data_IF_893256047141
#
_entry.id   IF_893256047141
#
_cell.length_a   1.000
_cell.length_b   1.000
_cell.length_c   1.000
_cell.angle_alpha   90.00
_cell.angle_beta   90.00
_cell.angle_gamma   90.00
#
_symmetry.space_group_name_H-M   'P 1'
#
loop_
_entity.id
_entity.type
_entity.pdbx_description
1 polymer ?
#
# COMPACT_ATOMS: atom_id res chain seq x y z
N UNK A 1 44.82 -78.08 12.16
CA UNK A 1 45.57 -77.39 12.30
C UNK A 1 44.66 -75.94 11.03
N UNK A 2 43.68 -74.78 11.54
CA UNK A 2 42.63 -74.20 10.91
C UNK A 2 43.65 -72.67 11.20
N UNK A 3 43.94 -71.92 10.13
CA UNK A 3 44.37 -70.67 10.12
C UNK A 3 43.42 -69.98 10.10
N UNK A 4 43.66 -68.98 11.20
CA UNK A 4 42.09 -68.04 11.09
C UNK A 4 42.79 -66.70 10.62
N UNK A 5 42.23 -66.12 9.32
CA UNK A 5 42.80 -64.90 8.79
C UNK A 5 41.63 -63.36 9.23
N UNK A 6 42.48 -62.59 9.61
CA UNK A 6 41.74 -61.45 10.00
C UNK A 6 41.71 -60.58 8.70
N UNK A 7 40.17 -60.24 8.92
CA UNK A 7 39.88 -58.74 8.31
C UNK A 7 40.18 -57.35 8.61
N UNK A 8 41.01 -56.73 8.14
CA UNK A 8 41.37 -55.28 8.82
C UNK A 8 40.32 -54.19 7.78
N UNK A 9 39.19 -53.79 8.95
CA UNK A 9 38.42 -52.54 8.38
C UNK A 9 39.01 -51.45 8.04
N UNK A 10 39.25 -51.11 7.02
CA UNK A 10 39.85 -49.80 6.90
C UNK A 10 39.25 -48.31 6.87
N UNK A 11 39.02 -47.84 8.16
CA UNK A 11 38.24 -47.13 8.44
C UNK A 11 38.60 -44.71 7.36
N UNK A 12 37.52 -44.67 6.21
CA UNK A 12 37.86 -43.42 5.22
C UNK A 12 37.82 -42.45 6.47
N UNK A 13 38.74 -41.10 6.07
CA UNK A 13 39.30 -40.27 6.85
C UNK A 13 37.72 -39.15 6.50
N UNK A 14 36.71 -38.62 7.30
CA UNK A 14 36.37 -37.76 7.39
C UNK A 14 36.94 -36.66 6.83
N UNK A 15 36.22 -35.90 5.90
CA UNK A 15 37.46 -34.80 5.29
C UNK A 15 36.31 -33.32 6.23
N UNK A 16 37.17 -32.27 6.74
CA UNK A 16 36.50 -31.69 7.70
C UNK A 16 35.38 -30.62 6.77
N UNK A 17 34.55 -30.35 7.40
CA UNK A 17 33.42 -29.67 7.31
C UNK A 17 33.84 -28.35 7.16
N UNK A 18 33.17 -27.95 5.78
CA UNK A 18 33.64 -26.36 5.04
C UNK A 18 32.69 -25.62 6.16
N UNK A 19 33.28 -24.01 6.53
CA UNK A 19 32.89 -23.40 7.45
C UNK A 19 31.92 -22.98 7.34
N UNK A 20 30.63 -23.01 7.48
CA UNK A 20 29.65 -22.02 6.98
C UNK A 20 29.80 -20.43 7.80
N UNK A 21 30.56 -19.83 6.79
CA UNK A 21 30.50 -18.46 7.00
C UNK A 21 29.18 -17.42 7.56
N UNK A 22 28.97 -16.76 8.25
CA UNK A 22 27.90 -15.71 8.18
C UNK A 22 27.29 -15.34 6.56
N UNK A 23 26.34 -15.64 6.88
CA UNK A 23 25.56 -15.29 5.36
C UNK A 23 25.88 -13.95 5.03
N UNK A 24 26.43 -13.24 3.88
CA UNK A 24 26.07 -11.94 3.92
C UNK A 24 24.93 -11.05 4.01
N UNK A 25 24.39 -9.98 4.88
CA UNK A 25 23.14 -9.66 4.89
C UNK A 25 22.41 -9.33 3.37
N UNK A 26 21.37 -10.12 3.75
CA UNK A 26 20.16 -9.74 2.66
C UNK A 26 19.96 -8.30 2.07
N UNK A 27 20.58 -7.77 1.41
CA UNK A 27 20.20 -6.48 0.38
C UNK A 27 18.84 -6.42 0.86
N UNK A 28 18.71 -4.46 0.89
CA UNK A 28 17.72 -4.36 1.34
C UNK A 28 16.53 -3.78 0.17
N UNK A 29 15.06 -4.02 0.55
CA UNK A 29 13.73 -3.09 -0.77
C UNK A 29 13.61 -1.88 0.21
N UNK A 30 14.02 -0.97 -0.28
CA UNK A 30 13.56 0.29 0.29
C UNK A 30 12.16 0.84 -0.45
N UNK A 31 10.90 0.60 1.18
CA UNK A 31 10.01 1.10 0.17
C UNK A 31 8.99 2.06 0.67
N UNK A 32 8.48 3.27 0.20
CA UNK A 32 8.50 4.26 0.81
C UNK A 32 7.21 4.10 0.84
N UNK A 33 7.01 5.10 2.09
CA UNK A 33 4.91 5.12 2.70
C UNK A 33 4.78 6.88 2.81
N UNK A 34 3.58 7.30 2.17
CA UNK A 34 3.27 8.41 2.40
C UNK A 34 2.61 8.63 4.22
N UNK A 35 3.65 9.54 4.97
CA UNK A 35 3.26 9.51 6.48
C UNK A 35 1.64 10.05 6.84
N UNK A 36 1.33 10.75 5.46
CA UNK A 36 -0.23 11.03 6.01
C UNK A 36 -1.81 10.21 5.83
N UNK A 37 -0.72 8.94 5.48
CA UNK A 37 -1.65 7.37 5.12
C UNK A 37 -1.90 6.87 6.69
N UNK A 38 -2.59 6.45 7.36
CA UNK A 38 -3.68 6.03 7.96
C UNK A 38 -4.26 4.50 7.88
N UNK A 39 -4.95 3.76 9.27
CA UNK A 39 -5.36 2.34 8.85
C UNK A 39 -6.03 2.32 8.06
N UNK A 40 -6.72 1.60 7.26
CA UNK A 40 -6.46 0.06 6.96
C UNK A 40 -4.69 0.24 6.16
N UNK A 41 -4.54 1.23 5.98
CA UNK A 41 -3.66 1.17 4.69
C UNK A 41 -2.15 1.57 5.31
N UNK A 42 -1.73 2.37 6.51
CA UNK A 42 -0.56 2.27 7.56
C UNK A 42 -0.78 2.64 8.72
N UNK A 43 0.26 2.52 9.97
CA UNK A 43 0.31 2.26 10.97
C UNK A 43 1.62 2.98 11.70
N UNK A 44 1.93 4.01 12.08
CA UNK A 44 3.24 4.39 11.98
C UNK A 44 3.25 4.14 14.03
N UNK A 45 4.55 4.17 14.46
CA UNK A 45 4.91 4.38 15.60
C UNK A 45 6.10 4.66 15.88
N UNK A 46 6.72 5.79 16.24
CA UNK A 46 7.78 6.69 16.46
C UNK A 46 8.46 6.67 15.05
N UNK A 47 7.55 7.59 13.95
CA UNK A 47 7.75 7.17 12.58
C UNK A 47 8.27 6.14 11.99
N UNK A 48 7.98 5.00 12.32
CA UNK A 48 8.11 3.50 12.01
C UNK A 48 6.73 3.10 11.05
N UNK A 49 6.85 2.28 10.25
CA UNK A 49 5.76 1.77 9.73
C UNK A 49 5.64 0.24 10.59
N UNK A 50 4.83 0.25 11.37
CA UNK A 50 4.27 -0.79 12.19
C UNK A 50 3.32 -1.96 11.46
N UNK A 51 2.21 -1.67 10.94
CA UNK A 51 0.92 -2.33 10.50
C UNK A 51 0.68 -1.37 9.52
N UNK A 52 -0.49 -2.67 8.64
CA UNK A 52 -1.27 -2.07 7.64
C UNK A 52 -0.87 -2.31 6.33
N UNK A 53 -1.71 -2.39 5.17
CA UNK A 53 -1.10 -2.87 3.66
C UNK A 53 -0.50 -2.60 3.08
N UNK A 54 0.40 -1.53 3.73
CA UNK A 54 1.45 -1.57 3.03
C UNK A 54 2.66 -2.02 3.45
N UNK A 55 2.69 -2.07 4.73
CA UNK A 55 3.62 -2.89 5.81
C UNK A 55 3.99 -4.52 4.95
N UNK A 56 2.81 -4.91 5.40
CA UNK A 56 2.19 -6.46 4.66
C UNK A 56 2.62 -6.73 3.22
N UNK A 57 2.02 -5.14 2.36
CA UNK A 57 2.42 -5.78 0.88
C UNK A 57 3.97 -5.50 0.66
N UNK A 58 4.53 -4.80 1.38
CA UNK A 58 6.39 -4.37 1.26
C UNK A 58 6.72 -5.01 1.97
N UNK A 59 6.45 -6.40 2.85
CA UNK A 59 7.17 -7.60 3.40
C UNK A 59 7.10 -8.70 2.54
N UNK A 60 5.71 -8.72 1.87
CA UNK A 60 5.47 -9.53 0.39
C UNK A 60 5.89 -9.13 -0.72
N UNK A 61 6.38 -8.64 -0.81
CA UNK A 61 7.76 -7.76 -2.01
C UNK A 61 9.20 -8.65 -1.75
N UNK A 62 9.07 -7.60 -0.86
CA UNK A 62 10.73 -8.02 -0.72
C UNK A 62 11.10 -9.43 -0.24
N UNK A 63 10.39 -10.24 0.02
CA UNK A 63 10.34 -11.72 0.27
C UNK A 63 10.76 -12.32 -1.07
N UNK A 64 9.57 -11.99 -2.11
CA UNK A 64 9.82 -12.44 -3.45
C UNK A 64 10.78 -11.92 -4.09
N UNK A 65 11.49 -10.82 -4.00
CA UNK A 65 12.63 -10.53 -3.81
C UNK A 65 13.91 -11.02 -4.25
N UNK A 66 13.87 -11.68 -2.84
CA UNK A 66 15.45 -12.29 -1.42
C UNK A 66 15.89 -11.31 -0.82
N UNK A 67 15.06 -9.85 -0.67
CA UNK A 67 15.20 -8.83 0.10
C UNK A 67 14.72 -8.78 1.40
N UNK A 68 15.35 -7.69 2.57
CA UNK A 68 15.00 -7.32 3.45
C UNK A 68 14.02 -5.95 3.21
N UNK A 69 12.85 -6.22 3.84
CA UNK A 69 12.19 -4.22 3.98
C UNK A 69 12.79 -3.74 4.83
N UNK A 70 12.63 -2.45 4.18
CA UNK A 70 12.87 -1.32 4.95
C UNK A 70 11.68 -0.35 4.14
N UNK A 71 11.53 0.23 5.46
CA UNK A 71 10.31 1.32 5.22
C UNK A 71 10.15 2.75 5.54
N UNK A 72 10.69 3.80 4.77
CA UNK A 72 11.00 4.69 4.33
C UNK A 72 9.39 5.75 4.18
N UNK A 73 9.56 6.51 5.97
CA UNK A 73 8.25 7.22 5.85
C UNK A 73 8.28 8.86 5.27
N UNK A 74 7.32 9.37 4.41
CA UNK A 74 7.64 10.50 4.32
C UNK A 74 6.57 11.08 3.92
N UNK A 75 6.44 12.89 3.79
CA UNK A 75 5.40 13.36 3.77
C UNK A 75 4.87 13.41 2.24
N UNK A 76 3.22 13.32 1.50
CA UNK A 76 3.35 13.23 0.30
C UNK A 76 4.00 14.05 -0.71
N UNK A 77 4.25 15.54 -0.88
CA UNK A 77 5.03 16.13 -1.37
C UNK A 77 6.75 15.84 -1.62
N UNK A 78 7.01 15.12 -0.86
CA UNK A 78 8.52 14.66 -0.83
C UNK A 78 8.85 13.15 -1.25
N UNK A 79 7.85 12.31 -1.53
CA UNK A 79 7.37 11.19 -2.46
C UNK A 79 8.43 11.28 -3.83
N UNK A 80 7.52 11.44 -4.70
CA UNK A 80 8.38 11.88 -6.11
C UNK A 80 9.95 12.14 -5.99
N UNK A 81 10.26 13.12 -5.21
CA UNK A 81 11.65 13.83 -5.64
C UNK A 81 12.81 12.63 -4.71
N UNK A 82 11.81 11.53 -4.07
CA UNK A 82 12.72 10.63 -3.52
C UNK A 82 12.98 9.50 -4.02
N UNK A 83 12.05 9.02 -4.79
CA UNK A 83 12.01 8.26 -5.80
C UNK A 83 12.65 8.46 -6.78
N UNK A 84 12.92 9.55 -7.60
CA UNK A 84 13.66 10.19 -8.71
C UNK A 84 14.95 10.22 -8.02
N UNK A 85 15.72 10.31 -6.97
CA UNK A 85 16.53 10.60 -6.33
C UNK A 85 17.13 9.21 -5.61
N UNK A 86 16.40 8.04 -5.87
CA UNK A 86 17.03 6.74 -5.58
C UNK A 86 16.84 6.37 -4.29
N UNK A 87 16.16 7.26 -3.19
CA UNK A 87 16.03 7.55 -1.49
C UNK A 87 15.58 6.03 -1.46
N UNK A 88 14.28 5.71 -2.42
CA UNK A 88 13.42 4.39 -2.02
C UNK A 88 13.46 3.65 -3.59
N UNK A 89 13.60 2.60 -3.03
CA UNK A 89 13.24 1.24 -4.75
C UNK A 89 11.60 1.58 -5.20
N UNK A 90 10.73 2.01 -4.34
CA UNK A 90 9.58 1.84 -4.55
C UNK A 90 8.64 2.54 -3.68
N UNK A 91 7.22 2.94 -4.51
CA UNK A 91 6.08 2.88 -3.54
C UNK A 91 4.59 2.32 -4.16
N UNK A 92 4.28 1.29 -3.62
CA UNK A 92 2.99 0.74 -4.40
C UNK A 92 1.23 1.25 -3.80
N UNK A 93 0.29 0.85 -4.41
CA UNK A 93 -0.82 1.29 -4.33
C UNK A 93 -0.83 2.63 -5.00
N UNK A 94 -0.36 3.15 -6.26
CA UNK A 94 -0.63 4.14 -6.91
C UNK A 94 -0.83 4.03 -7.89
N UNK A 95 -1.49 4.68 -8.70
CA UNK A 95 -1.84 4.65 -10.40
C UNK A 95 -0.54 6.02 -11.08
N UNK A 96 -0.68 6.26 -12.22
CA UNK A 96 0.41 7.23 -12.78
C UNK A 96 0.05 8.95 -12.41
N UNK A 97 -1.10 8.79 -12.40
CA UNK A 97 -2.14 10.40 -12.56
C UNK A 97 -2.28 10.64 -11.40
N UNK A 98 -1.47 10.16 -10.19
CA UNK A 98 -1.31 9.67 -8.71
C UNK A 98 -0.33 10.94 -8.63
N UNK A 99 0.57 10.49 -9.13
CA UNK A 99 2.10 11.04 -8.76
C UNK A 99 3.15 11.40 -10.07
N UNK A 100 3.06 12.49 -9.88
CA UNK A 100 3.92 13.23 -10.82
C UNK A 100 5.79 12.57 -10.52
N UNK A 101 5.95 12.58 -11.47
CA UNK A 101 7.71 12.58 -11.93
C UNK A 101 7.35 11.12 -13.20
N UNK A 102 8.75 11.01 -12.97
CA UNK A 102 9.45 9.83 -13.99
C UNK A 102 9.53 8.56 -13.45
N UNK A 103 9.10 7.59 -13.45
CA UNK A 103 9.32 6.59 -12.89
C UNK A 103 8.44 5.00 -13.85
N UNK A 104 9.51 4.02 -13.33
CA UNK A 104 8.78 2.69 -14.59
C UNK A 104 7.46 2.09 -13.52
N UNK A 105 6.67 1.93 -13.54
CA UNK A 105 5.14 1.64 -13.00
C UNK A 105 4.99 0.00 -13.47
N UNK A 106 5.03 -0.87 -12.61
CA UNK A 106 4.86 -1.94 -12.62
C UNK A 106 3.35 -2.46 -13.41
N UNK A 107 2.83 -3.43 -13.50
CA UNK A 107 1.55 -4.09 -13.85
C UNK A 107 0.36 -3.57 -12.68
N UNK A 108 -0.27 -3.43 -13.51
CA UNK A 108 -1.69 -2.98 -12.09
C UNK A 108 -2.08 -4.58 -11.58
N UNK A 109 -2.08 -4.49 -10.28
CA UNK A 109 -2.42 -5.67 -9.57
C UNK A 109 -3.61 -5.29 -8.20
N UNK A 110 -3.46 -4.43 -7.63
CA UNK A 110 -4.38 -4.43 -6.20
C UNK A 110 -5.31 -3.30 -6.42
N UNK A 111 -6.85 -3.82 -6.31
CA UNK A 111 -8.08 -3.29 -6.53
C UNK A 111 -8.31 -2.51 -5.04
N UNK A 112 -8.38 -1.26 -6.12
CA UNK A 112 -8.69 0.34 -4.86
C UNK A 112 -9.95 0.96 -4.99
N UNK A 113 -11.01 0.80 -3.98
CA UNK A 113 -12.34 1.84 -4.93
C UNK A 113 -12.15 2.89 -3.94
N UNK A 114 -12.15 3.93 -5.05
CA UNK A 114 -12.67 5.04 -4.09
C UNK A 114 -14.29 5.89 -4.62
N UNK A 115 -14.82 6.13 -3.33
CA UNK A 115 -16.02 7.05 -2.91
C UNK A 115 -16.24 7.83 -2.60
N UNK A 116 -17.65 8.24 -2.55
CA UNK A 116 -18.02 9.48 -2.04
C UNK A 116 -18.99 8.62 -0.53
N UNK A 117 -18.35 9.25 0.44
CA UNK A 117 -19.48 9.25 1.36
C UNK A 117 -20.34 10.47 2.02
N UNK A 118 -21.42 10.04 2.43
CA UNK A 118 -22.82 11.19 2.71
C UNK A 118 -23.51 10.55 4.00
N UNK A 119 -23.28 11.79 4.69
CA UNK A 119 -24.04 11.04 5.95
C UNK A 119 -25.29 11.40 6.26
N UNK A 120 -26.18 10.48 6.97
CA UNK A 120 -27.52 10.70 6.81
C UNK A 120 -28.60 12.09 7.21
N UNK A 121 -27.60 12.96 7.36
CA UNK A 121 -28.39 14.21 8.11
C UNK A 121 -28.98 15.00 6.97
N UNK A 122 -27.97 15.19 5.74
CA UNK A 122 -28.83 15.43 4.75
C UNK A 122 -29.41 14.21 3.55
N UNK A 123 -29.88 15.25 2.34
CA UNK A 123 -30.67 14.42 1.26
C UNK A 123 -29.65 13.36 0.55
N UNK A 124 -30.03 12.02 0.27
CA UNK A 124 -29.38 10.91 -0.12
C UNK A 124 -28.91 11.71 -1.71
N UNK A 125 -27.38 11.79 -2.02
CA UNK A 125 -27.33 11.76 -3.56
C UNK A 125 -27.65 10.60 -4.37
N UNK A 126 -28.51 10.72 -5.21
CA UNK A 126 -28.37 9.51 -6.48
C UNK A 126 -27.19 9.21 -7.20
N UNK A 127 -26.50 10.56 -7.64
CA UNK A 127 -25.60 9.88 -8.46
C UNK A 127 -23.91 11.22 -8.07
N UNK A 128 -23.11 11.61 -8.47
CA UNK A 128 -21.60 12.08 -8.13
C UNK A 128 -22.54 13.53 -8.95
N UNK A 129 -23.13 13.30 -9.63
CA UNK A 129 -23.75 14.98 -10.37
C UNK A 129 -24.19 15.77 -9.53
N UNK A 130 -25.35 14.61 -8.93
CA UNK A 130 -25.74 15.77 -7.06
C UNK A 130 -24.85 16.45 -6.43
N UNK A 131 -23.72 16.10 -6.48
CA UNK A 131 -22.88 16.53 -5.46
C UNK A 131 -22.12 17.84 -5.89
N UNK A 132 -22.31 18.29 -7.34
CA UNK A 132 -22.10 19.51 -7.59
C UNK A 132 -22.24 21.09 -7.04
N UNK A 133 -21.15 21.57 -6.65
CA UNK A 133 -21.61 22.25 -5.57
C UNK A 133 -21.55 21.80 -4.33
N UNK A 134 -21.82 20.91 -3.99
CA UNK A 134 -21.50 20.68 -2.55
C UNK A 134 -19.84 20.60 -2.21
N UNK A 135 -19.81 20.97 -0.86
CA UNK A 135 -18.69 20.99 -0.25
C UNK A 135 -18.34 19.22 -0.14
N UNK A 136 -17.29 18.68 -0.84
CA UNK A 136 -16.68 17.21 -0.22
C UNK A 136 -15.07 17.64 -0.16
N UNK A 137 -15.10 17.14 1.24
CA UNK A 137 -14.00 16.81 2.18
C UNK A 137 -12.74 15.82 1.18
N UNK A 138 -11.42 16.16 0.97
CA UNK A 138 -10.62 15.68 0.56
C UNK A 138 -9.48 15.74 1.39
N UNK A 139 -8.20 14.68 1.03
CA UNK A 139 -7.17 14.86 1.51
C UNK A 139 -6.38 15.70 1.12
N UNK A 140 -5.29 16.81 1.55
CA UNK A 140 -4.15 17.49 1.15
C UNK A 140 -3.43 17.22 0.42
N UNK A 141 -3.39 17.53 -1.11
CA UNK A 141 -2.32 17.48 -2.13
C UNK A 141 -2.48 15.75 -3.01
N UNK A 142 -3.92 15.22 -2.63
CA UNK A 142 -4.59 14.21 -3.41
C UNK A 142 -5.38 14.34 -4.39
N UNK A 143 -5.43 14.19 -5.62
CA UNK A 143 -5.72 14.92 -6.81
C UNK A 143 -6.98 13.42 -6.98
N UNK A 144 -7.85 13.82 -7.70
CA UNK A 144 -9.53 13.33 -7.92
C UNK A 144 -9.66 13.67 -9.31
N UNK A 145 -8.73 12.87 -10.50
CA UNK A 145 -9.14 13.15 -11.67
C UNK A 145 -10.84 13.03 -12.28
N UNK A 146 -11.64 11.77 -11.69
CA UNK A 146 -12.59 11.48 -12.12
C UNK A 146 -14.16 12.30 -11.51
N UNK A 147 -13.58 13.05 -10.24
CA UNK A 147 -14.63 13.73 -9.67
C UNK A 147 -14.55 15.17 -10.17
N UNK A 148 -12.80 15.80 -10.90
CA UNK A 148 -13.13 16.33 -11.66
C UNK A 148 -13.35 16.96 -12.81
N UNK A 149 -13.91 15.95 -13.23
CA UNK A 149 -14.16 15.29 -14.68
C UNK A 149 -15.70 15.25 -14.77
N UNK A 150 -16.48 14.67 -13.47
CA UNK A 150 -17.92 14.65 -13.17
C UNK A 150 -18.29 15.96 -13.09
N UNK A 151 -18.23 16.57 -11.67
CA UNK A 151 -18.45 17.79 -11.24
C UNK A 151 -17.68 19.04 -11.77
N UNK A 152 -16.62 19.14 -12.78
CA UNK A 152 -15.71 20.61 -13.30
C UNK A 152 -16.14 21.56 -12.03
N UNK A 153 -16.04 22.57 -13.00
CA UNK A 153 -15.78 24.23 -11.62
C UNK A 153 -16.71 23.65 -10.37
N UNK A 154 -17.84 22.89 -10.65
CA UNK A 154 -18.60 22.35 -9.09
C UNK A 154 -18.18 22.02 -8.33
N UNK A 155 -16.75 21.07 -8.47
CA UNK A 155 -16.15 20.16 -7.15
C UNK A 155 -15.52 21.51 -6.94
N UNK A 156 -16.35 21.29 -5.23
CA UNK A 156 -15.80 22.26 -4.11
C UNK A 156 -15.27 21.71 -3.04
N UNK A 157 -13.97 21.96 -2.96
CA UNK A 157 -13.40 21.04 -2.11
C UNK A 157 -12.85 21.55 -1.06
N UNK A 158 -12.66 20.72 0.35
CA UNK A 158 -12.29 21.34 1.78
C UNK A 158 -11.20 20.31 2.18
N UNK A 159 -10.08 20.60 2.15
CA UNK A 159 -8.83 19.86 2.43
C UNK A 159 -8.50 19.37 3.63
N UNK A 160 -8.73 18.23 3.97
CA UNK A 160 -8.38 18.02 5.64
C UNK A 160 -7.03 17.31 5.43
N UNK A 161 -6.20 16.94 6.57
CA UNK A 161 -4.95 16.08 6.56
C UNK A 161 -5.07 15.08 6.69
N UNK A 162 -5.94 13.96 6.42
CA UNK A 162 -6.45 12.73 6.43
C UNK A 162 -7.63 12.12 5.82
N UNK A 163 -7.86 11.26 5.22
CA UNK A 163 -9.44 10.24 5.22
C UNK A 163 -9.83 10.40 6.71
N UNK A 164 -9.01 9.78 7.63
CA UNK A 164 -9.82 9.51 8.99
C UNK A 164 -10.25 11.01 9.71
N UNK A 165 -9.24 11.71 9.77
CA UNK A 165 -9.84 13.51 10.28
C UNK A 165 -11.28 13.43 9.32
N UNK A 166 -11.26 13.45 8.29
CA UNK A 166 -12.77 14.36 7.12
C UNK A 166 -13.71 13.49 8.01
N UNK A 167 -13.37 11.79 8.16
CA UNK A 167 -14.26 11.00 8.63
C UNK A 167 -15.08 11.47 9.95
N UNK A 168 -13.72 12.14 10.94
CA UNK A 168 -14.23 12.40 12.25
C UNK A 168 -14.95 13.98 12.26
N UNK A 169 -14.46 15.25 11.08
CA UNK A 169 -15.13 15.97 11.33
C UNK A 169 -16.79 15.54 10.65
N UNK A 170 -16.73 14.93 9.72
CA UNK A 170 -18.28 14.20 9.61
C UNK A 170 -19.31 13.73 10.77
N UNK A 171 -18.36 12.70 11.43
CA UNK A 171 -19.53 12.10 12.73
C UNK A 171 -19.27 13.22 13.35
N UNK A 172 -18.84 14.57 13.64
CA UNK A 172 -18.95 15.53 14.66
C UNK A 172 -19.91 17.23 14.09
N UNK A 173 -20.86 16.53 12.70
CA UNK A 173 -21.81 17.27 11.86
C UNK A 173 -21.08 18.69 11.23
N UNK A 174 -19.67 18.69 10.75
CA UNK A 174 -19.23 19.32 10.49
C UNK A 174 -19.37 19.21 8.65
N UNK A 175 -18.91 18.30 8.44
CA UNK A 175 -18.86 17.83 7.00
C UNK A 175 -20.03 16.45 6.66
N UNK A 176 -20.46 16.77 5.27
CA UNK A 176 -21.93 16.17 5.12
C UNK A 176 -21.12 15.00 3.80
N UNK A 177 -20.21 15.38 3.25
CA UNK A 177 -19.62 14.20 2.02
C UNK A 177 -18.06 14.51 2.37
N UNK A 178 -17.76 13.13 2.46
CA UNK A 178 -15.92 12.78 2.33
C UNK A 178 -15.87 11.90 1.12
N UNK A 179 -14.93 12.74 0.27
CA UNK A 179 -14.26 11.21 -0.60
C UNK A 179 -13.15 10.44 -0.22
N UNK A 180 -13.25 9.15 0.09
CA UNK A 180 -11.94 8.12 0.36
C UNK A 180 -12.29 6.77 -0.20
N UNK A 181 -11.36 5.91 0.44
CA UNK A 181 -11.02 4.78 -0.35
C UNK A 181 -12.26 3.53 0.50
N UNK A 182 -13.23 2.68 -0.11
CA UNK A 182 -14.04 1.92 0.75
C UNK A 182 -13.41 1.42 1.73
N UNK A 183 -12.29 0.91 1.34
CA UNK A 183 -11.60 0.02 2.75
C UNK A 183 -11.19 0.86 3.86
N UNK A 184 -11.20 2.16 3.87
CA UNK A 184 -11.50 2.96 4.92
C UNK A 184 -12.18 3.25 5.87
N UNK A 185 -13.39 3.35 4.97
CA UNK A 185 -14.55 3.22 5.56
C UNK A 185 -14.95 2.10 6.43
N UNK A 186 -14.73 1.25 5.61
CA UNK A 186 -15.01 -0.51 5.73
C UNK A 186 -14.24 -0.84 7.38
N UNK A 187 -13.05 -0.41 7.01
CA UNK A 187 -12.23 -0.27 8.80
C UNK A 187 -12.45 0.57 10.08
N UNK A 188 -12.98 1.79 9.29
CA UNK A 188 -13.43 1.93 10.76
C UNK A 188 -14.76 1.79 11.19
N UNK A 189 -15.88 1.67 10.74
CA UNK A 189 -17.22 0.80 10.58
C UNK A 189 -16.59 -0.57 11.69
N UNK A 190 -15.68 -1.28 11.33
CA UNK A 190 -15.44 -2.24 11.71
C UNK A 190 -15.00 -2.05 13.16
N UNK A 191 -14.11 -1.27 13.14
CA UNK A 191 -13.22 -0.92 14.55
C UNK A 191 -14.49 0.01 15.54
N UNK A 192 -15.55 0.38 14.97
CA UNK A 192 -17.10 0.95 16.04
C UNK A 192 -16.54 2.39 16.24
N UNK A 193 -16.89 2.97 14.86
CA UNK A 193 -16.55 4.32 14.69
C UNK A 193 -18.32 4.45 14.37
N UNK A 194 -19.01 5.05 14.72
CA UNK A 194 -20.77 4.81 14.77
C UNK A 194 -20.71 6.15 13.41
N UNK A 195 -20.34 5.48 12.38
CA UNK A 195 -20.67 6.56 11.22
C UNK A 195 -22.01 6.17 10.47
N UNK A 196 -23.27 7.28 10.89
CA UNK A 196 -24.32 7.07 10.68
C UNK A 196 -24.24 7.62 8.95
N UNK A 197 -24.36 6.83 7.89
CA UNK A 197 -23.73 7.44 6.40
C UNK A 197 -24.68 6.23 5.55
N UNK A 198 -25.04 6.80 4.69
CA UNK A 198 -25.64 5.83 3.09
C UNK A 198 -24.80 5.11 2.83
N UNK A 199 -25.36 4.24 1.79
CA UNK A 199 -24.43 3.44 0.95
C UNK A 199 -23.43 4.30 -0.13
N UNK A 200 -22.09 3.97 0.20
CA UNK A 200 -21.07 5.29 -0.22
C UNK A 200 -21.55 5.11 -2.19
N UNK A 201 -21.36 6.22 -2.44
CA UNK A 201 -21.52 6.61 -4.49
C UNK A 201 -20.08 5.92 -5.10
N UNK A 202 -20.18 4.94 -5.54
CA UNK A 202 -18.64 5.00 -6.16
C UNK A 202 -18.04 5.99 -7.11
N UNK A 203 -17.08 6.75 -7.04
CA UNK A 203 -16.00 7.27 -7.97
C UNK A 203 -15.67 6.24 -8.79
N UNK A 204 -15.32 5.61 -8.64
CA UNK A 204 -14.00 4.35 -9.70
C UNK A 204 -13.63 2.93 -8.77
N UNK A 205 -13.21 2.30 -9.76
CA UNK A 205 -12.25 0.91 -9.26
C UNK A 205 -11.15 1.37 -9.95
N UNK A 206 -10.12 1.72 -9.00
CA UNK A 206 -8.57 1.33 -9.82
C UNK A 206 -7.96 -0.09 -9.29
N UNK A 207 -6.60 -0.06 -10.55
CA UNK A 207 -5.88 -0.88 -10.12
C UNK A 207 -4.61 -0.85 -10.04
N UNK A 208 -4.21 -0.89 -8.38
CA UNK A 208 -2.98 0.25 -7.91
C UNK A 208 -1.55 -0.43 -8.74
N UNK A 209 -0.46 0.00 -8.92
CA UNK A 209 0.63 -0.18 -8.91
C UNK A 209 1.68 0.16 -8.54
N UNK A 210 2.51 -0.26 -8.43
CA UNK A 210 3.75 0.09 -7.76
C UNK A 210 4.78 0.94 -8.80
N UNK A 211 5.15 2.51 -8.64
CA UNK A 211 5.95 3.44 -8.75
C UNK A 211 7.49 2.88 -8.35
N UNK A 212 7.79 2.55 -9.35
CA UNK A 212 9.84 1.75 -9.40
C UNK A 212 10.81 3.14 -9.57
N UNK A 213 11.39 3.67 -8.37
CA UNK A 213 12.79 4.49 -8.81
C UNK A 213 13.61 4.11 -10.00
N UNK A 214 13.73 5.31 -10.89
CA UNK A 214 14.36 4.67 -12.23
C UNK A 214 16.02 4.75 -11.48
N UNK A 215 16.31 4.71 -10.09
CA UNK A 215 17.91 4.96 -9.33
C UNK A 215 17.66 3.92 -8.09
N UNK A 216 16.27 3.44 -8.18
CA UNK A 216 17.13 2.49 -7.50
C UNK A 216 17.67 0.93 -7.14
N UNK A 217 17.53 0.18 -6.11
CA UNK A 217 18.46 -1.16 -6.82
C UNK A 217 17.75 -2.45 -7.04
N UNK A 218 16.31 -2.31 -7.33
CA UNK A 218 15.77 -3.11 -7.82
C UNK A 218 14.90 -2.66 -9.35
N UNK A 219 15.09 -3.25 -10.60
CA UNK A 219 14.20 -3.27 -11.20
C UNK A 219 12.42 -3.65 -11.62
N UNK A 220 11.59 -2.84 -12.66
CA UNK A 220 10.52 -2.70 -12.57
C UNK A 220 10.02 -4.42 -13.17
N UNK A 221 11.11 -5.02 -13.78
CA UNK A 221 10.57 -6.19 -14.32
C UNK A 221 10.72 -7.50 -13.10
N UNK A 222 11.80 -7.35 -11.83
CA UNK A 222 11.75 -7.68 -10.77
C UNK A 222 10.49 -7.59 -9.90
N UNK A 223 10.19 -6.34 -9.79
CA UNK A 223 9.08 -5.84 -8.93
C UNK A 223 7.93 -6.89 -9.93
N UNK A 224 7.87 -6.68 -10.91
CA UNK A 224 6.51 -7.25 -11.78
C UNK A 224 6.51 -8.64 -11.67
N UNK A 225 7.60 -10.10 -11.76
CA UNK A 225 7.82 -10.97 -11.26
C UNK A 225 7.23 -11.35 -9.88
N UNK A 226 7.57 -10.49 -8.72
CA UNK A 226 7.02 -10.90 -7.32
C UNK A 226 5.71 -10.42 -7.25
N UNK A 227 5.13 -9.73 -7.55
CA UNK A 227 3.71 -8.81 -8.22
C UNK A 227 2.99 -10.48 -8.88
N UNK A 228 3.27 -10.83 -9.92
CA UNK A 228 2.86 -12.00 -10.43
C UNK A 228 2.62 -13.38 -9.71
N UNK A 229 4.00 -13.62 -8.25
CA UNK A 229 3.58 -14.75 -7.60
C UNK A 229 2.80 -14.46 -6.14
N UNK A 230 2.62 -13.23 -5.56
CA UNK A 230 1.98 -12.83 -4.43
C UNK A 230 0.45 -12.85 -5.16
N UNK A 231 0.30 -12.57 -6.37
CA UNK A 231 -1.53 -12.61 -7.02
C UNK A 231 -1.81 -13.87 -7.14
N UNK A 232 -0.71 -14.46 -7.51
CA UNK A 232 -1.18 -16.22 -8.22
C UNK A 232 -1.83 -16.99 -6.42
N UNK A 233 -0.88 -16.57 -5.55
CA UNK A 233 -0.41 -17.06 -4.55
C UNK A 233 -1.82 -16.71 -3.60
N UNK A 234 -2.78 -15.31 -4.31
CA UNK A 234 -3.70 -15.24 -3.33
C UNK A 234 -3.59 -14.22 -2.16
N UNK A 235 -2.32 -13.64 -2.08
CA UNK A 235 -1.92 -12.64 -0.89
C UNK A 235 -2.28 -11.38 -1.02
N UNK A 236 -2.52 -11.05 -2.37
CA UNK A 236 -3.27 -9.39 -2.29
C UNK A 236 -4.44 -9.96 -1.38
N UNK A 237 -5.34 -11.18 -1.52
CA UNK A 237 -6.50 -10.85 -0.84
C UNK A 237 -6.63 -11.19 0.69
N UNK A 238 -5.20 -11.98 0.91
CA UNK A 238 -5.51 -12.27 2.41
C UNK A 238 -5.02 -10.72 3.03
N UNK A 239 -4.22 -10.55 2.48
CA UNK A 239 -3.50 -8.33 2.63
C UNK A 239 -4.89 -7.65 3.19
N UNK A 240 -5.55 -7.85 1.89
CA UNK A 240 -7.04 -6.90 2.20
C UNK A 240 -8.01 -7.54 3.18
N UNK A 241 -8.31 -8.90 3.08
CA UNK A 241 -9.01 -8.86 4.15
C UNK A 241 -8.60 -9.40 5.67
N UNK A 242 -7.83 -9.15 6.01
CA UNK A 242 -6.62 -8.88 7.28
C UNK A 242 -7.26 -7.47 7.77
N UNK A 243 -7.92 -6.51 6.91
CA UNK A 243 -8.14 -4.82 7.50
C UNK A 243 -9.64 -4.68 6.93
N UNK A 244 -10.07 -5.08 6.52
CA UNK A 244 -11.53 -5.12 6.16
C UNK A 244 -12.22 -5.43 6.83
#
# INVERSE_FOLDING_TARGET
MAATAASAATAAPTGPAAPTGPAAPAASLVVLVDTGTEMPMAAFRDNQLVDGVHHDLGLALAARLGRQAVFLGLPRKRIALALEQGKADLICMYIPGWLPGNFHWSQPFFPMREVVVTDTTVPRPATLADLKGQTIATVLGYYHPDLVRVLGAGFVREDGPSNYSNLRKMVAGRLHHVVTQQSTLDYHQKTGERLSVYPPLLVKTYLGQCAVSPRGQVSVEAVNKAIVQIVKEGEVGQISARYQ
#
